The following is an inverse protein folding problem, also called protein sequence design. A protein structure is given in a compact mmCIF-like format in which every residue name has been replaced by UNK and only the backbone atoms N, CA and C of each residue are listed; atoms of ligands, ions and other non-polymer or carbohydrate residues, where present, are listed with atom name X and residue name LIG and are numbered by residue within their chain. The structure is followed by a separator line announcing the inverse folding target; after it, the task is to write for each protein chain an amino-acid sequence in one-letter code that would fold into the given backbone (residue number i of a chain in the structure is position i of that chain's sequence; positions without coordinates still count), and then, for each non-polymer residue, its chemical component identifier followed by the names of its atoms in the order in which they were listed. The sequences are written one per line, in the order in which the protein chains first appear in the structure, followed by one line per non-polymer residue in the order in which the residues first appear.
data_IF_892513724521
#
_entry.id   IF_892513724521
#
_cell.length_a   1.000
_cell.length_b   1.000
_cell.length_c   1.000
_cell.angle_alpha   90.00
_cell.angle_beta   90.00
_cell.angle_gamma   90.00
#
_symmetry.space_group_name_H-M   'P 1'
#
loop_
_entity.id
_entity.type
_entity.pdbx_description
1 polymer ?
#
# COMPACT_ATOMS: atom_id res chain seq x y z
N UNK A 1 -21.34 15.92 25.91
CA UNK A 1 -21.58 14.30 25.28
C UNK A 1 -21.34 14.09 24.21
N UNK A 2 -20.65 12.72 24.08
CA UNK A 2 -20.95 12.39 22.36
C UNK A 2 -20.56 10.60 22.87
N UNK A 3 -21.83 10.30 23.05
CA UNK A 3 -21.93 8.60 22.83
C UNK A 3 -22.72 8.85 21.11
N UNK A 4 -21.24 8.03 20.68
CA UNK A 4 -20.86 8.10 18.65
C UNK A 4 -22.26 6.92 18.59
N UNK A 5 -23.35 7.53 17.60
CA UNK A 5 -24.09 6.75 17.09
C UNK A 5 -23.50 5.13 16.13
N UNK A 6 -22.26 5.49 15.98
CA UNK A 6 -21.56 4.68 15.63
C UNK A 6 -20.84 3.49 16.13
N UNK A 7 -20.80 1.97 15.51
CA UNK A 7 -20.96 0.75 16.09
C UNK A 7 -19.40 0.39 16.48
N UNK A 8 -18.79 0.71 14.81
CA UNK A 8 -17.60 0.39 14.72
C UNK A 8 -16.75 1.47 13.88
N UNK A 9 -15.52 1.57 14.08
CA UNK A 9 -14.57 2.29 13.14
C UNK A 9 -14.32 1.35 11.83
N UNK A 10 -13.84 1.81 10.68
CA UNK A 10 -13.20 1.02 9.49
C UNK A 10 -12.31 2.26 9.18
N UNK A 11 -10.91 2.32 8.92
CA UNK A 11 -10.13 2.79 8.22
C UNK A 11 -9.83 2.24 6.60
N UNK A 12 -9.41 3.26 5.93
CA UNK A 12 -8.38 3.14 4.53
C UNK A 12 -7.26 3.73 5.02
N UNK A 13 -6.25 3.67 4.87
CA UNK A 13 -5.05 4.33 5.06
C UNK A 13 -4.05 4.69 3.78
N UNK A 14 -3.72 5.79 2.94
CA UNK A 14 -3.41 6.61 2.19
C UNK A 14 -1.74 6.56 2.45
N UNK A 15 -0.72 6.10 1.32
CA UNK A 15 0.78 6.38 1.54
C UNK A 15 1.57 7.01 0.47
N UNK A 16 1.50 7.76 0.26
CA UNK A 16 1.89 8.36 -1.55
C UNK A 16 2.50 9.64 -1.11
N UNK A 17 3.93 10.02 -1.88
CA UNK A 17 4.76 11.36 -1.86
C UNK A 17 4.57 12.05 -2.81
N UNK A 18 4.46 13.31 -1.88
CA UNK A 18 3.84 14.74 -2.70
C UNK A 18 4.97 15.49 -2.72
N UNK A 19 5.35 15.81 -3.62
CA UNK A 19 6.84 17.14 -4.01
C UNK A 19 6.59 17.89 -3.15
N UNK A 20 7.20 18.88 -2.15
CA UNK A 20 6.69 19.73 -1.28
C UNK A 20 6.86 21.15 -2.57
N UNK A 21 8.29 20.92 -3.29
CA UNK A 21 8.34 22.37 -4.33
C UNK A 21 8.90 21.53 -5.27
N UNK A 22 8.46 22.65 -6.42
CA UNK A 22 8.36 22.02 -8.05
C UNK A 22 10.07 22.84 -8.21
N UNK A 23 11.49 23.55 -7.60
CA UNK A 23 12.47 23.12 -7.21
C UNK A 23 13.57 22.54 -6.37
N UNK A 24 12.57 21.67 -5.69
CA UNK A 24 13.40 21.11 -4.63
C UNK A 24 13.05 19.70 -4.73
N UNK A 25 14.13 18.65 -4.29
CA UNK A 25 14.08 17.29 -4.27
C UNK A 25 12.90 17.11 -3.20
N UNK A 26 12.82 17.84 -2.24
CA UNK A 26 12.31 17.93 -0.64
C UNK A 26 10.75 17.33 -1.19
N UNK A 27 10.68 16.03 -0.84
CA UNK A 27 9.35 15.09 -0.75
C UNK A 27 8.40 14.92 0.82
N UNK A 28 7.39 15.26 0.77
CA UNK A 28 6.68 14.78 2.34
C UNK A 28 5.83 13.15 1.98
N UNK A 29 6.09 12.69 2.68
CA UNK A 29 5.44 11.34 2.99
C UNK A 29 4.20 11.44 3.54
N UNK A 30 2.96 11.46 3.87
CA UNK A 30 1.66 11.45 4.41
C UNK A 30 1.33 10.11 4.72
N UNK A 31 1.15 9.63 6.05
CA UNK A 31 0.12 8.65 6.17
C UNK A 31 -1.17 9.81 6.39
N UNK A 32 -2.15 9.07 5.17
CA UNK A 32 -3.66 10.25 5.04
C UNK A 32 -4.16 8.99 5.55
N UNK A 33 -5.35 8.70 6.62
CA UNK A 33 -6.48 8.02 6.86
C UNK A 33 -8.22 8.41 6.71
N UNK A 34 -8.86 7.61 5.85
CA UNK A 34 -10.10 7.80 5.70
C UNK A 34 -11.01 6.90 6.70
N UNK A 35 -11.84 7.40 7.61
CA UNK A 35 -12.78 6.76 8.32
C UNK A 35 -13.90 6.31 7.68
N UNK A 36 -14.67 5.08 6.99
CA UNK A 36 -15.59 4.86 6.14
C UNK A 36 -17.31 5.11 7.33
N UNK A 37 -16.90 5.01 8.25
CA UNK A 37 -18.43 5.64 9.01
C UNK A 37 -18.87 6.97 8.82
N UNK A 38 -17.71 7.68 8.47
CA UNK A 38 -17.73 9.21 8.69
C UNK A 38 -17.85 9.78 7.31
N UNK A 39 -18.58 9.41 6.98
CA UNK A 39 -18.61 9.93 5.00
C UNK A 39 -18.90 11.42 4.59
N UNK A 40 -18.75 11.98 5.65
CA UNK A 40 -18.96 13.66 5.70
C UNK A 40 -17.15 13.97 5.94
N UNK A 41 -16.77 13.28 6.63
CA UNK A 41 -15.46 13.49 6.91
C UNK A 41 -13.92 13.32 5.94
N UNK A 42 -13.19 14.47 5.52
CA UNK A 42 -12.35 14.23 4.18
C UNK A 42 -11.19 13.18 5.05
N UNK A 43 -10.65 12.93 3.34
CA UNK A 43 -9.18 12.10 4.69
C UNK A 43 -8.78 13.18 4.83
N UNK A 44 -7.85 12.91 6.38
CA UNK A 44 -6.79 13.75 7.22
C UNK A 44 -5.50 12.82 7.87
N UNK A 45 -4.37 13.77 7.61
CA UNK A 45 -3.48 13.20 7.72
C UNK A 45 -3.06 13.03 9.11
N UNK A 46 -2.47 12.12 9.47
CA UNK A 46 -1.92 11.22 11.12
C UNK A 46 -0.67 10.92 11.38
N UNK A 47 0.08 11.05 10.32
CA UNK A 47 1.31 11.10 10.46
C UNK A 47 2.29 11.46 9.22
N UNK A 48 3.63 11.69 9.34
CA UNK A 48 4.19 12.97 8.14
C UNK A 48 5.61 12.34 8.01
N UNK A 49 6.27 12.00 7.30
CA UNK A 49 7.76 11.67 6.93
C UNK A 49 8.01 13.25 5.76
N UNK A 50 9.41 13.65 6.48
CA UNK A 50 9.84 14.80 5.19
C UNK A 50 11.37 14.74 4.60
N UNK A 51 11.62 14.69 3.71
CA UNK A 51 13.21 14.70 3.48
C UNK A 51 13.42 14.47 1.88
N UNK A 52 15.08 14.54 1.96
CA UNK A 52 15.21 15.31 0.20
C UNK A 52 15.43 13.61 -0.57
N UNK A 53 14.77 12.35 0.14
CA UNK A 53 14.57 11.65 -0.29
C UNK A 53 13.13 10.79 -0.08
N UNK A 54 13.29 9.54 -0.69
CA UNK A 54 12.19 8.72 0.26
C UNK A 54 12.53 7.93 1.64
N UNK A 55 11.78 7.89 2.55
CA UNK A 55 11.86 7.22 3.73
C UNK A 55 13.17 5.99 4.00
N UNK A 56 14.49 6.60 4.14
CA UNK A 56 15.26 5.73 4.09
C UNK A 56 15.14 4.35 4.88
N UNK A 57 14.52 4.14 6.38
CA UNK A 57 14.20 3.36 6.73
C UNK A 57 12.72 3.23 7.03
N UNK A 58 12.28 2.50 6.43
CA UNK A 58 10.58 2.05 6.59
C UNK A 58 10.15 1.41 7.99
N UNK A 59 11.02 0.94 8.54
CA UNK A 59 11.10 0.43 10.30
C UNK A 59 10.68 2.06 10.59
N UNK A 60 11.37 2.56 10.46
CA UNK A 60 11.26 4.49 11.59
C UNK A 60 10.19 4.76 10.84
N UNK A 61 9.76 4.63 9.92
CA UNK A 61 8.22 5.13 9.27
C UNK A 61 7.10 4.98 9.58
N UNK A 62 6.98 3.34 9.61
CA UNK A 62 5.62 2.98 9.87
C UNK A 62 5.65 2.07 11.20
N UNK A 63 6.67 2.01 11.83
CA UNK A 63 6.31 1.46 13.25
C UNK A 63 5.71 1.72 14.28
N UNK A 64 5.78 3.48 14.61
CA UNK A 64 4.86 4.23 14.97
C UNK A 64 3.17 3.98 14.65
N UNK A 65 3.07 3.85 13.31
CA UNK A 65 1.63 3.51 12.80
C UNK A 65 1.12 2.35 13.06
N UNK A 66 1.97 1.36 12.93
CA UNK A 66 1.86 -0.23 12.94
C UNK A 66 1.30 -0.73 14.32
N UNK A 67 2.08 0.16 15.52
CA UNK A 67 2.02 -0.03 17.08
C UNK A 67 0.32 0.83 17.35
N UNK A 68 0.31 1.79 17.01
CA UNK A 68 -0.68 2.28 17.15
C UNK A 68 -2.21 1.97 16.65
N UNK A 69 -2.13 1.39 15.43
CA UNK A 69 -2.96 0.31 14.56
C UNK A 69 -3.29 -0.90 15.66
N UNK A 70 -1.80 -2.02 15.94
CA UNK A 70 -2.73 -3.05 16.95
C UNK A 70 -3.02 -2.65 17.87
N UNK A 71 -2.57 -1.61 18.75
CA UNK A 71 -3.20 -0.97 20.07
C UNK A 71 -4.68 -1.18 19.83
N UNK A 72 -4.94 -0.31 18.94
CA UNK A 72 -6.84 -0.06 18.44
C UNK A 72 -7.29 -0.91 17.62
N UNK A 73 -6.75 -1.63 17.02
CA UNK A 73 -7.61 -3.16 17.18
C UNK A 73 -7.71 -4.27 17.94
N UNK A 74 -6.59 -4.10 18.84
CA UNK A 74 -6.69 -4.90 20.07
C UNK A 74 -8.22 -4.82 21.28
N UNK A 75 -7.88 -3.30 21.48
CA UNK A 75 -8.48 -2.60 22.62
C UNK A 75 -9.74 -1.54 22.17
N UNK A 76 -9.99 -1.61 20.75
CA UNK A 76 -10.52 -0.43 20.21
C UNK A 76 -11.01 1.16 20.75
N UNK A 77 -12.03 1.69 21.01
CA UNK A 77 -12.16 3.21 20.60
C UNK A 77 -13.26 3.22 22.33
N UNK A 78 -13.39 3.58 23.59
CA UNK A 78 -14.26 3.66 24.28
C UNK A 78 -14.56 4.98 24.35
N UNK A 79 -15.87 5.21 24.39
CA UNK A 79 -16.71 6.35 24.12
C UNK A 79 -17.40 6.42 25.43
N UNK A 80 -17.24 6.90 26.72
CA UNK A 80 -17.77 6.88 27.81
C UNK A 80 -18.22 5.68 28.53
N UNK A 81 -19.10 5.13 28.41
CA UNK A 81 -19.93 3.82 28.15
C UNK A 81 -19.60 2.82 27.18
N UNK A 82 -19.73 3.23 25.99
CA UNK A 82 -19.67 2.32 24.38
C UNK A 82 -18.02 1.95 23.95
N UNK A 83 -17.51 1.07 23.97
CA UNK A 83 -16.61 0.06 23.09
C UNK A 83 -16.94 0.22 21.90
N UNK A 84 -16.04 0.67 21.18
CA UNK A 84 -16.28 0.82 19.30
C UNK A 84 -15.37 0.12 18.88
N UNK A 85 -15.23 -1.21 18.18
CA UNK A 85 -14.42 -1.76 17.38
C UNK A 85 -13.37 -1.32 16.32
N UNK A 86 -12.36 -1.33 16.27
CA UNK A 86 -11.58 0.11 15.60
C UNK A 86 -11.10 -1.44 13.97
N UNK A 87 -10.78 -1.00 13.09
CA UNK A 87 -10.29 -1.83 12.21
C UNK A 87 -9.64 -1.59 10.69
N UNK A 88 -8.77 -1.51 10.23
CA UNK A 88 -7.69 -1.27 9.40
C UNK A 88 -8.07 -2.10 8.28
N UNK A 89 -8.95 -1.40 7.30
CA UNK A 89 -9.43 -2.07 5.88
C UNK A 89 -8.47 -2.29 5.04
N UNK A 90 -7.38 -1.11 4.60
CA UNK A 90 -6.60 -1.08 3.48
C UNK A 90 -5.60 -0.55 3.29
N UNK A 91 -4.47 -0.42 2.79
CA UNK A 91 -3.33 0.06 2.90
C UNK A 91 -3.07 0.51 1.24
N UNK A 92 -3.07 1.44 0.88
CA UNK A 92 -3.39 2.30 -0.24
C UNK A 92 -2.39 2.99 -0.88
N UNK A 93 -1.64 2.35 -2.30
CA UNK A 93 -0.36 3.52 -2.59
C UNK A 93 0.03 3.27 -3.90
N UNK A 94 0.40 4.22 -4.42
CA UNK A 94 0.96 4.20 -6.07
C UNK A 94 1.50 2.80 -6.11
N UNK A 95 2.34 2.31 -7.50
CA UNK A 95 2.26 1.35 -7.50
C UNK A 95 3.92 0.88 -7.13
N UNK A 96 4.52 1.93 -7.29
CA UNK A 96 5.85 2.20 -6.44
C UNK A 96 6.31 1.64 -4.98
N UNK A 97 5.57 2.75 -4.80
CA UNK A 97 5.29 2.77 -3.30
C UNK A 97 4.43 1.44 -2.55
N UNK A 98 3.62 0.86 -3.21
CA UNK A 98 3.23 -0.52 -2.98
C UNK A 98 3.81 -1.76 -2.79
N UNK A 99 4.85 -1.71 -3.70
CA UNK A 99 6.15 -2.06 -4.18
C UNK A 99 7.08 -2.07 -2.74
N UNK A 100 7.34 -1.07 -2.23
CA UNK A 100 7.70 -0.66 -1.12
C UNK A 100 7.68 -0.97 0.09
N UNK A 101 6.06 -0.82 0.35
CA UNK A 101 5.11 -1.09 1.40
C UNK A 101 5.34 -2.54 1.69
N UNK A 102 5.29 -3.51 0.89
CA UNK A 102 5.31 -4.68 0.50
C UNK A 102 6.56 -5.41 1.03
N UNK A 103 7.70 -4.89 0.71
CA UNK A 103 9.07 -5.35 0.68
C UNK A 103 9.23 -6.76 -0.66
N UNK A 104 8.42 -6.22 -1.56
CA UNK A 104 8.67 -6.86 -3.06
C UNK A 104 8.74 -6.09 -4.19
N UNK A 105 9.28 -6.92 -5.48
CA UNK A 105 9.84 -6.40 -6.67
C UNK A 105 9.02 -5.60 -6.92
N UNK A 106 9.35 -4.74 -7.76
CA UNK A 106 8.47 -3.74 -8.60
C UNK A 106 7.89 -4.48 -10.09
N UNK A 107 6.35 -3.26 -9.83
CA UNK A 107 5.20 -4.20 -10.90
C UNK A 107 6.02 -4.62 -12.23
N UNK A 108 7.32 -3.65 -12.56
CA UNK A 108 8.08 -4.15 -13.88
C UNK A 108 9.18 -5.34 -13.89
N UNK A 109 9.38 -5.71 -12.55
CA UNK A 109 9.85 -6.94 -12.44
C UNK A 109 9.60 -8.47 -13.50
N UNK A 110 10.49 -9.36 -13.22
CA UNK A 110 9.73 -11.00 -13.94
C UNK A 110 8.37 -11.38 -12.75
N UNK A 111 8.75 -11.20 -11.54
CA UNK A 111 8.23 -11.98 -10.46
C UNK A 111 7.55 -10.36 -9.75
N UNK A 112 6.97 -9.93 -10.93
CA UNK A 112 6.37 -8.14 -10.37
C UNK A 112 4.68 -8.15 -10.50
N UNK A 113 4.23 -9.45 -10.24
CA UNK A 113 2.70 -9.44 -10.19
C UNK A 113 2.19 -9.69 -8.67
N UNK A 114 1.58 -8.78 -7.84
CA UNK A 114 1.10 -8.68 -6.58
C UNK A 114 0.29 -9.70 -5.94
N UNK A 115 -0.64 -10.26 -7.47
CA UNK A 115 -1.81 -11.15 -7.18
C UNK A 115 -1.54 -12.59 -7.45
N UNK A 116 -0.91 -12.49 -8.41
CA UNK A 116 -0.63 -13.92 -8.94
C UNK A 116 0.74 -14.30 -8.91
N UNK A 117 1.37 -15.89 -8.77
CA UNK A 117 2.37 -16.21 -8.78
C UNK A 117 3.40 -16.01 -10.61
N UNK A 118 2.23 -15.29 -11.91
CA UNK A 118 3.29 -15.41 -12.72
C UNK A 118 4.44 -14.74 -12.41
N UNK A 119 5.23 -15.25 -13.57
CA UNK A 119 6.85 -14.89 -13.81
C UNK A 119 6.72 -14.58 -15.33
N UNK A 120 6.62 -13.16 -15.44
CA UNK A 120 6.89 -12.17 -16.27
C UNK A 120 8.02 -12.55 -17.48
N UNK A 121 7.79 -12.24 -18.61
CA UNK A 121 8.88 -12.41 -20.42
C UNK A 121 9.31 -11.11 -20.64
N UNK A 122 10.89 -11.33 -20.69
CA UNK A 122 11.68 -10.23 -21.22
C UNK A 122 11.51 -9.85 -22.54
N UNK A 123 10.65 -9.03 -23.32
CA UNK A 123 10.95 -9.07 -24.39
C UNK A 123 11.61 -7.64 -24.97
N UNK A 124 12.01 -7.45 -26.47
CA UNK A 124 13.03 -6.29 -26.54
C UNK A 124 12.34 -5.28 -27.35
N UNK A 125 11.78 -4.32 -27.09
CA UNK A 125 10.87 -2.98 -27.47
C UNK A 125 11.97 -2.05 -28.42
N UNK A 126 13.29 -2.54 -28.19
CA UNK A 126 13.83 -1.41 -29.40
C UNK A 126 15.40 -1.34 -29.06
N UNK A 127 16.58 -0.87 -30.02
CA UNK A 127 17.86 -0.58 -29.01
C UNK A 127 18.06 -0.38 -27.88
N UNK A 128 18.52 -1.39 -26.99
CA UNK A 128 18.59 -0.75 -25.79
C UNK A 128 16.78 -0.79 -24.63
N UNK A 129 15.87 -1.03 -25.61
CA UNK A 129 14.57 -1.07 -24.59
C UNK A 129 14.10 -2.61 -24.52
N UNK A 130 14.13 -2.54 -23.12
CA UNK A 130 13.17 -4.08 -22.85
C UNK A 130 12.19 -3.66 -21.99
N UNK A 131 11.02 -4.36 -22.16
CA UNK A 131 9.79 -4.74 -21.20
C UNK A 131 9.47 -5.88 -20.89
N UNK A 132 8.68 -5.97 -19.23
CA UNK A 132 8.53 -7.10 -18.71
C UNK A 132 7.01 -7.50 -19.01
N UNK A 133 6.62 -8.80 -19.92
CA UNK A 133 4.95 -8.80 -19.87
C UNK A 133 4.64 -9.78 -18.91
N UNK A 134 3.60 -10.49 -18.21
CA UNK A 134 2.94 -11.16 -17.92
C UNK A 134 1.57 -11.33 -18.43
N UNK A 135 1.76 -12.46 -19.06
CA UNK A 135 0.70 -13.00 -20.02
C UNK A 135 0.27 -14.23 -19.36
N UNK A 136 0.86 -14.72 -18.55
CA UNK A 136 -0.08 -16.08 -17.79
C UNK A 136 -1.45 -15.74 -17.21
N UNK A 137 -2.30 -16.60 -17.49
CA UNK A 137 -3.38 -16.73 -16.79
C UNK A 137 -4.01 -17.72 -16.11
N UNK A 138 -3.07 -18.59 -16.07
CA UNK A 138 -3.38 -19.65 -15.50
C UNK A 138 -2.35 -19.43 -14.03
N UNK A 139 -1.91 -18.75 -13.61
CA UNK A 139 -1.10 -18.28 -12.58
C UNK A 139 -1.63 -18.22 -11.34
N UNK A 140 -0.98 -19.28 -10.08
CA UNK A 140 -1.54 -19.45 -9.17
C UNK A 140 -1.72 -18.34 -7.95
N UNK A 141 -2.63 -17.99 -7.38
CA UNK A 141 -3.29 -16.65 -6.65
C UNK A 141 -1.80 -16.62 -5.46
N UNK A 142 -1.65 -15.56 -5.28
CA UNK A 142 -0.87 -15.16 -4.16
C UNK A 142 -1.80 -15.10 -2.88
N UNK A 143 -1.71 -16.17 -1.54
CA UNK A 143 -1.81 -16.10 -0.34
C UNK A 143 -1.35 -15.25 0.48
N UNK A 144 -1.77 -14.59 1.72
CA UNK A 144 -1.07 -13.67 2.89
C UNK A 144 -0.02 -14.75 3.14
N UNK A 145 -0.67 -16.64 3.87
CA UNK A 145 0.16 -17.65 4.07
C UNK A 145 1.71 -17.44 3.23
N UNK A 146 1.41 -17.68 1.93
CA UNK A 146 2.39 -18.20 1.05
C UNK A 146 3.26 -16.57 0.87
N UNK A 147 2.64 -15.41 1.25
CA UNK A 147 3.56 -14.71 1.16
C UNK A 147 4.27 -14.32 2.43
N UNK A 148 4.17 -15.08 3.57
CA UNK A 148 4.89 -14.59 5.03
C UNK A 148 5.57 -15.60 4.98
N UNK A 149 5.34 -16.99 4.39
CA UNK A 149 6.34 -17.95 3.89
C UNK A 149 7.29 -17.44 3.23
N UNK A 150 7.09 -16.45 2.24
CA UNK A 150 8.47 -16.19 1.00
C UNK A 150 8.30 -17.25 0.37
N UNK A 151 6.88 -18.01 -0.31
CA UNK A 151 7.27 -19.30 -0.79
C UNK A 151 7.50 -18.46 -2.31
N UNK A 152 7.66 -17.98 -3.08
CA UNK A 152 8.01 -16.71 -4.40
C UNK A 152 9.71 -16.21 -3.30
N UNK A 153 10.28 -17.09 -3.57
CA UNK A 153 11.29 -16.07 -2.86
C UNK A 153 12.05 -14.59 -3.86
N UNK A 154 11.81 -14.87 -5.00
CA UNK A 154 11.96 -13.98 -6.24
C UNK A 154 11.07 -13.16 -6.30
N UNK A 155 10.31 -13.25 -5.91
CA UNK A 155 8.98 -11.78 -5.44
C UNK A 155 9.38 -11.08 -4.53
N UNK A 156 10.12 -10.90 -3.20
CA UNK A 156 10.02 -10.71 -2.19
C UNK A 156 12.04 -9.87 -2.51
N UNK A 157 11.99 -9.18 -1.29
CA UNK A 157 13.22 -8.26 -0.74
C UNK A 157 13.79 -8.67 0.46
N UNK A 158 15.06 -8.74 0.09
CA UNK A 158 15.21 -9.42 1.53
C UNK A 158 15.29 -9.23 2.91
N UNK A 159 14.34 -7.73 3.24
CA UNK A 159 14.16 -7.15 4.23
C UNK A 159 12.44 -7.57 4.31
N UNK A 160 11.69 -7.16 5.47
CA UNK A 160 10.48 -7.53 5.98
C UNK A 160 9.81 -6.53 5.69
N UNK A 161 8.27 -5.77 5.63
CA UNK A 161 7.55 -5.16 5.89
C UNK A 161 7.37 -4.94 7.46
N UNK A 162 7.30 -3.67 7.85
CA UNK A 162 6.61 -3.69 9.23
C UNK A 162 5.11 -3.81 8.75
N UNK A 163 4.40 -3.73 7.75
CA UNK A 163 3.01 -4.12 7.65
C UNK A 163 3.03 -5.72 8.03
N UNK A 164 3.84 -6.58 7.89
CA UNK A 164 3.40 -8.10 8.11
C UNK A 164 3.29 -8.18 9.79
N UNK A 165 3.65 -6.83 10.32
CA UNK A 165 3.40 -6.77 11.89
C UNK A 165 1.89 -6.82 12.30
N UNK A 166 1.35 -5.87 10.93
CA UNK A 166 -0.08 -5.53 11.52
C UNK A 166 -0.76 -6.63 12.02
N UNK A 167 -1.91 -6.59 12.54
CA UNK A 167 -2.97 -7.94 13.15
C UNK A 167 -4.12 -7.82 12.25
N UNK A 168 -4.95 -8.95 12.12
CA UNK A 168 -5.87 -9.33 11.01
C UNK A 168 -6.13 -8.57 9.59
N UNK A 169 -4.52 -8.49 9.19
CA UNK A 169 -4.14 -7.99 8.17
C UNK A 169 -3.34 -8.16 6.78
N UNK A 170 -4.32 -8.78 6.31
CA UNK A 170 -3.76 -9.73 4.90
C UNK A 170 -3.18 -8.98 3.69
N UNK A 171 -1.49 -9.44 3.68
CA UNK A 171 -0.85 -8.67 2.71
C UNK A 171 -0.96 -8.95 1.44
N UNK A 172 -1.92 -9.62 0.73
CA UNK A 172 -2.72 -9.86 -0.83
C UNK A 172 -3.72 -9.07 -1.06
N UNK A 173 -4.54 -9.19 -0.26
CA UNK A 173 -6.09 -8.46 0.37
C UNK A 173 -6.58 -7.09 0.57
N UNK A 174 -5.52 -6.85 1.69
CA UNK A 174 -5.55 -5.59 2.34
C UNK A 174 -4.53 -4.69 1.44
N UNK A 175 -3.89 -4.92 0.83
CA UNK A 175 -2.69 -4.15 -0.27
C UNK A 175 -3.27 -4.16 -1.59
N UNK A 176 -4.30 -3.45 -1.74
CA UNK A 176 -5.04 -3.23 -3.26
C UNK A 176 -4.30 -3.09 -4.16
N UNK A 177 -4.25 -4.04 -5.37
CA UNK A 177 -3.41 -3.30 -6.13
C UNK A 177 -3.99 -2.69 -7.65
N UNK A 178 -5.68 -2.20 -7.28
CA UNK A 178 -6.14 -1.96 -8.94
C UNK A 178 -7.00 -0.72 -7.52
N UNK A 179 -6.20 0.47 -9.01
CA UNK A 179 -6.63 1.83 -8.60
C UNK A 179 -7.05 1.95 -9.46
N UNK A 180 -8.59 2.79 -10.29
CA UNK A 180 -8.73 3.25 -11.57
C UNK A 180 -7.61 4.31 -11.82
N UNK A 181 -7.49 5.48 -11.11
CA UNK A 181 -6.65 6.40 -11.43
C UNK A 181 -5.21 5.89 -12.00
N UNK A 182 -4.59 4.90 -11.34
CA UNK A 182 -2.88 4.72 -12.23
C UNK A 182 -3.10 3.54 -12.95
N UNK A 183 -3.83 2.68 -13.34
CA UNK A 183 -3.89 1.77 -14.17
C UNK A 183 -4.74 2.20 -15.46
N UNK A 184 -5.85 2.73 -15.72
CA UNK A 184 -6.44 3.62 -16.43
C UNK A 184 -6.18 5.06 -17.09
N UNK A 185 -6.10 5.86 -16.14
CA UNK A 185 -6.18 7.44 -16.28
C UNK A 185 -4.76 7.69 -16.28
N UNK A 186 -3.65 7.28 -15.83
CA UNK A 186 -2.17 7.50 -16.28
C UNK A 186 -1.71 6.87 -16.92
N UNK A 187 -1.78 5.14 -16.15
CA UNK A 187 -1.52 3.75 -17.30
C UNK A 187 -1.41 3.87 -18.73
N UNK A 188 -3.13 3.73 -19.32
CA UNK A 188 -3.55 3.16 -20.07
C UNK A 188 -3.17 5.02 -20.93
N UNK A 189 -4.45 5.84 -20.43
CA UNK A 189 -4.88 7.15 -21.29
C UNK A 189 -3.88 7.91 -21.82
N UNK A 190 -2.83 7.72 -20.43
CA UNK A 190 -1.42 8.71 -20.81
C UNK A 190 -0.94 8.25 -22.03
N UNK A 191 -0.46 7.41 -22.35
CA UNK A 191 0.11 6.57 -23.42
C UNK A 191 -0.47 6.82 -24.65
N UNK A 192 -1.94 6.47 -24.49
CA UNK A 192 -2.79 7.11 -26.12
C UNK A 192 -2.21 8.31 -26.27
N UNK A 193 -2.52 9.28 -24.94
CA UNK A 193 -2.42 11.16 -25.30
C UNK A 193 -1.12 11.40 -26.01
N UNK A 194 -0.35 10.85 -25.42
CA UNK A 194 1.04 11.70 -25.35
C UNK A 194 2.05 10.36 -26.33
N UNK A 195 0.89 9.81 -27.49
CA UNK A 195 1.62 8.99 -28.49
C UNK A 195 2.75 10.02 -29.49
#
# INVERSE_FOLDING_TARGET
HVDPEIDKFTIDVSIDGLPLFKSSRKQLWPIQIRVLELIKTPPFIVGTFGGSMKPGNLEEFLNPFVEEINDLQQRGILFEKKLVPFFLRAVIADSPMRATLKATMNFNARHGCLKCTCVGTSISTGPNSKKIILDSVDADPRTDAGFRERIDACHHKEWRSPLEDIHNFDMVENVPVSERMHLVDEGVTQKILMG
#
